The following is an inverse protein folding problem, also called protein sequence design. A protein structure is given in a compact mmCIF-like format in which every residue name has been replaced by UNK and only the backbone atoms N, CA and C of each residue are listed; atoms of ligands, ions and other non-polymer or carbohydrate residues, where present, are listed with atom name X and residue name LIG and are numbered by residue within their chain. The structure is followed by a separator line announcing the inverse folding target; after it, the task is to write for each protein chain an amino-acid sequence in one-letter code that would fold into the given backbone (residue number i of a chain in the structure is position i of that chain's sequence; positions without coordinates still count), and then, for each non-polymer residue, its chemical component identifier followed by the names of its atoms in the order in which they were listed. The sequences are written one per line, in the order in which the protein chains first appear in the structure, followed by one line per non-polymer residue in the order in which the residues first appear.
data_IF_218350007954
#
_entry.id   IF_218350007954
#
_cell.length_a   1.000
_cell.length_b   1.000
_cell.length_c   1.000
_cell.angle_alpha   90.00
_cell.angle_beta   90.00
_cell.angle_gamma   90.00
#
_symmetry.space_group_name_H-M   'P 1'
#
loop_
_entity.id
_entity.type
_entity.pdbx_description
1 polymer ?
#
# COMPACT_ATOMS: atom_id res chain seq x y z
N UNK A 1 -10.60 -22.68 -5.52
CA UNK A 1 -9.25 -22.47 -5.09
C UNK A 1 -9.05 -21.33 -4.81
N UNK A 2 -8.38 -21.06 -4.22
CA UNK A 2 -7.33 -19.76 -3.68
C UNK A 2 -6.09 -19.94 -3.41
N UNK A 3 -5.26 -18.84 -4.08
CA UNK A 3 -3.52 -18.69 -4.06
C UNK A 3 -3.31 -17.58 -3.58
N UNK A 4 -2.31 -18.06 -2.85
CA UNK A 4 -1.22 -16.81 -1.77
C UNK A 4 0.11 -16.17 -2.77
N UNK A 5 0.02 -15.07 -3.49
CA UNK A 5 1.79 -15.20 -4.03
C UNK A 5 2.33 -13.73 -2.98
N UNK A 6 3.68 -13.93 -3.12
CA UNK A 6 4.80 -12.93 -2.46
C UNK A 6 4.76 -12.09 -3.91
N UNK A 7 4.47 -10.77 -3.35
CA UNK A 7 4.09 -9.80 -4.79
C UNK A 7 5.73 -9.36 -4.75
N UNK A 8 6.75 -9.49 -4.16
CA UNK A 8 7.95 -9.36 -4.38
C UNK A 8 8.79 -9.95 -5.40
N UNK A 9 8.82 -10.97 -5.37
CA UNK A 9 9.19 -11.95 -6.09
C UNK A 9 8.30 -12.92 -7.20
N UNK A 10 7.03 -12.58 -6.71
CA UNK A 10 5.57 -13.24 -7.79
C UNK A 10 5.61 -14.99 -7.43
N UNK A 11 6.38 -15.25 -6.50
CA UNK A 11 6.01 -16.37 -5.87
C UNK A 11 5.24 -17.16 -5.22
N UNK A 12 4.32 -17.87 -5.46
CA UNK A 12 3.28 -18.47 -4.28
C UNK A 12 4.06 -19.07 -3.19
N UNK A 13 3.40 -18.30 -2.25
CA UNK A 13 4.02 -18.27 -0.82
C UNK A 13 3.59 -19.66 -0.23
N UNK A 14 2.50 -20.32 -0.21
CA UNK A 14 1.98 -21.71 -0.13
C UNK A 14 1.62 -22.07 -0.92
N UNK A 15 0.28 -23.92 -0.21
CA UNK A 15 -0.22 -24.44 -1.49
C UNK A 15 -1.20 -24.16 -1.80
N UNK A 16 -2.40 -23.96 -2.80
CA UNK A 16 -3.33 -23.64 -2.85
C UNK A 16 -4.41 -24.26 -1.91
N UNK A 17 -5.12 -22.97 -1.68
CA UNK A 17 -6.55 -23.49 -0.40
C UNK A 17 -7.59 -23.94 -1.66
N UNK A 18 -7.45 -25.40 -1.68
CA UNK A 18 -8.08 -25.94 -2.20
C UNK A 18 -10.12 -26.67 -1.33
N UNK A 19 -10.20 -26.02 -0.67
CA UNK A 19 -11.36 -25.89 0.56
C UNK A 19 -12.78 -25.94 -0.03
N UNK A 20 -12.83 -24.90 -1.38
CA UNK A 20 -14.11 -24.64 -1.88
C UNK A 20 -14.23 -25.77 -2.97
N UNK A 21 -15.77 -26.11 -2.97
CA UNK A 21 -15.98 -27.45 -3.67
C UNK A 21 -16.64 -26.64 -5.06
N UNK A 22 -17.03 -25.64 -5.40
CA UNK A 22 -17.28 -24.70 -6.34
C UNK A 22 -16.93 -23.65 -6.89
N UNK A 23 -17.11 -22.69 -7.71
CA UNK A 23 -16.12 -21.59 -8.12
C UNK A 23 -16.45 -20.29 -6.73
N UNK A 24 -15.18 -20.14 -6.58
CA UNK A 24 -15.14 -19.34 -5.87
C UNK A 24 -15.16 -17.69 -6.34
N UNK A 25 -16.15 -16.96 -5.40
CA UNK A 25 -17.09 -15.82 -6.48
C UNK A 25 -15.74 -14.23 -5.67
N UNK A 26 -15.80 -14.58 -4.44
CA UNK A 26 -15.41 -13.25 -3.86
C UNK A 26 -14.20 -13.95 -3.00
N UNK A 27 -12.82 -13.08 -2.67
CA UNK A 27 -12.15 -12.51 -2.03
C UNK A 27 -11.34 -11.41 -1.19
N UNK A 28 -11.32 -11.97 -0.23
CA UNK A 28 -10.76 -10.46 0.76
C UNK A 28 -9.79 -10.56 1.84
N UNK A 29 -9.00 -9.42 1.99
CA UNK A 29 -8.28 -10.13 3.00
C UNK A 29 -8.47 -9.27 4.37
N UNK A 30 -8.49 -9.35 5.34
CA UNK A 30 -8.67 -9.06 6.96
C UNK A 30 -7.64 -7.67 6.71
N UNK A 31 -8.65 -6.89 7.29
CA UNK A 31 -8.01 -5.31 7.87
C UNK A 31 -6.36 -5.76 8.98
N UNK A 32 -6.62 -6.64 9.59
CA UNK A 32 -5.14 -6.98 10.28
C UNK A 32 -4.12 -7.50 9.27
N UNK A 33 -4.44 -8.01 8.09
CA UNK A 33 -3.47 -8.32 7.37
C UNK A 33 -3.13 -10.06 7.44
N UNK A 34 -3.82 -10.63 8.62
CA UNK A 34 -3.88 -11.79 9.24
C UNK A 34 -4.67 -12.77 8.61
N UNK A 35 -5.86 -12.81 7.88
CA UNK A 35 -6.55 -13.51 7.48
C UNK A 35 -7.10 -13.15 5.79
N UNK A 36 -7.58 -14.25 5.48
CA UNK A 36 -7.83 -14.33 3.96
C UNK A 36 -9.59 -14.70 4.07
N UNK A 37 -10.44 -13.99 3.74
CA UNK A 37 -11.97 -14.13 3.74
C UNK A 37 -11.97 -14.77 2.10
N UNK A 38 -13.02 -15.98 1.53
CA UNK A 38 -13.40 -16.10 0.73
C UNK A 38 -14.87 -16.55 0.33
N UNK A 39 -15.40 -16.31 -0.21
CA UNK A 39 -16.75 -16.74 -0.47
C UNK A 39 -17.19 -17.29 -1.86
N UNK A 40 -18.31 -18.76 -2.07
CA UNK A 40 -17.76 -19.62 -3.15
C UNK A 40 -19.76 -19.79 -3.99
N UNK A 41 -19.73 -20.22 -4.57
CA UNK A 41 -20.93 -20.95 -4.91
C UNK A 41 -20.87 -21.99 -4.30
N UNK A 42 -20.18 -22.67 -3.79
CA UNK A 42 -20.82 -23.81 -2.22
C UNK A 42 -21.68 -23.55 -1.65
N UNK A 43 -22.05 -22.35 -1.49
CA UNK A 43 -22.78 -21.77 -0.04
C UNK A 43 -21.82 -21.96 0.93
N UNK A 44 -20.34 -21.72 0.90
CA UNK A 44 -19.38 -21.42 1.97
C UNK A 44 -18.87 -20.13 2.07
N UNK A 45 -18.31 -19.65 3.03
CA UNK A 45 -17.45 -18.50 3.34
C UNK A 45 -16.66 -19.17 4.36
N UNK A 46 -15.39 -19.27 3.86
CA UNK A 46 -13.46 -19.88 4.77
C UNK A 46 -12.95 -18.56 4.95
N UNK A 47 -12.44 -18.60 6.40
CA UNK A 47 -11.64 -17.88 6.50
C UNK A 47 -10.26 -18.77 6.81
N UNK A 48 -9.31 -18.06 6.36
CA UNK A 48 -7.81 -18.59 6.12
C UNK A 48 -6.70 -17.69 6.81
N UNK A 49 -6.10 -17.82 8.00
CA UNK A 49 -4.69 -17.55 8.74
C UNK A 49 -3.89 -17.80 7.22
N UNK A 50 -3.41 -16.55 7.47
CA UNK A 50 -2.24 -16.41 5.96
C UNK A 50 -0.95 -16.15 6.50
N UNK A 51 -0.78 -15.68 8.15
CA UNK A 51 0.66 -14.75 8.66
C UNK A 51 0.65 -15.80 9.70
N UNK A 52 2.04 -16.63 10.37
CA UNK A 52 2.53 -17.35 11.45
C UNK A 52 3.92 -16.51 11.79
N UNK A 53 3.61 -15.93 12.95
CA UNK A 53 4.56 -15.73 13.66
C UNK A 53 4.80 -13.77 13.09
N UNK A 54 4.30 -12.65 14.16
CA UNK A 54 5.63 -11.90 13.96
C UNK A 54 6.41 -12.30 14.42
N UNK A 55 8.13 -11.99 14.05
CA UNK A 55 8.92 -12.49 14.78
C UNK A 55 8.77 -11.43 16.13
N UNK A 56 9.66 -11.85 17.11
CA UNK A 56 9.69 -11.92 18.45
C UNK A 56 10.59 -10.78 18.15
N UNK A 57 10.25 -9.42 19.33
CA UNK A 57 10.73 -8.63 18.84
C UNK A 57 12.13 -8.09 19.91
N UNK A 58 12.91 -9.28 19.99
CA UNK A 58 14.45 -9.63 20.68
C UNK A 58 15.25 -9.88 19.39
N UNK A 59 15.66 -9.02 18.74
CA UNK A 59 16.75 -8.98 17.59
C UNK A 59 16.99 -8.07 16.71
N UNK A 60 17.45 -6.64 17.21
CA UNK A 60 17.83 -5.46 16.73
C UNK A 60 16.53 -5.07 15.77
N UNK A 61 16.11 -3.85 16.46
CA UNK A 61 15.50 -2.83 15.65
C UNK A 61 16.37 -2.05 15.20
N UNK A 62 16.70 -2.70 13.84
CA UNK A 62 17.02 -1.19 12.57
C UNK A 62 15.96 -0.37 12.34
N UNK A 63 16.09 0.50 11.68
CA UNK A 63 15.06 1.80 11.19
C UNK A 63 13.83 1.09 10.63
N UNK A 64 13.48 0.15 10.40
CA UNK A 64 12.61 -0.57 9.19
C UNK A 64 11.42 -0.78 10.15
N UNK A 65 10.94 -1.09 11.47
CA UNK A 65 9.66 -1.73 12.17
C UNK A 65 8.46 -0.17 11.93
N UNK A 66 7.51 -0.02 10.96
CA UNK A 66 6.47 0.23 11.38
C UNK A 66 5.47 -0.08 12.72
N UNK A 67 5.27 1.18 13.51
CA UNK A 67 4.59 0.79 14.88
C UNK A 67 3.19 1.46 14.61
N UNK A 68 2.02 1.08 15.42
CA UNK A 68 0.92 1.54 15.38
C UNK A 68 0.42 3.05 16.04
N UNK A 69 1.90 3.43 16.82
CA UNK A 69 1.39 4.74 17.47
C UNK A 69 2.62 5.62 16.65
N UNK A 70 3.03 5.54 15.62
CA UNK A 70 3.87 6.32 14.69
C UNK A 70 2.88 7.11 14.17
N UNK A 71 3.07 8.70 14.32
CA UNK A 71 2.64 9.76 13.46
C UNK A 71 3.02 9.55 11.93
N UNK A 72 2.17 10.26 11.37
CA UNK A 72 2.57 10.40 9.65
C UNK A 72 3.53 10.81 9.11
N UNK A 73 4.32 11.94 10.08
CA UNK A 73 5.58 12.25 9.28
C UNK A 73 6.93 11.07 10.04
N UNK A 74 6.43 9.94 11.02
CA UNK A 74 7.76 8.92 11.19
C UNK A 74 7.39 8.19 10.17
N UNK A 75 5.91 7.46 9.85
CA UNK A 75 5.69 6.91 8.99
C UNK A 75 6.41 7.42 7.40
N UNK A 76 6.66 8.99 7.49
CA UNK A 76 7.25 9.59 5.98
C UNK A 76 8.99 9.15 6.05
N UNK A 77 9.40 9.19 7.04
CA UNK A 77 10.52 9.35 7.35
C UNK A 77 11.18 7.96 7.31
N UNK A 78 10.19 6.64 7.86
CA UNK A 78 10.66 5.28 7.51
C UNK A 78 10.92 5.36 5.99
N UNK A 79 9.90 5.34 5.50
CA UNK A 79 9.43 5.22 3.66
C UNK A 79 10.93 5.78 3.15
N UNK A 80 11.22 6.76 3.16
CA UNK A 80 12.50 7.23 2.75
C UNK A 80 13.94 6.75 3.37
N UNK A 81 13.98 6.09 4.54
CA UNK A 81 15.15 5.24 4.91
C UNK A 81 15.27 4.03 4.26
N UNK A 82 13.86 3.68 3.86
CA UNK A 82 13.76 2.69 2.97
C UNK A 82 13.94 2.97 1.71
N UNK A 83 14.76 3.78 1.12
CA UNK A 83 14.97 4.29 -0.29
C UNK A 83 14.12 4.53 -1.03
N UNK A 84 12.79 5.54 -0.62
CA UNK A 84 12.03 6.15 -1.39
C UNK A 84 12.42 7.48 -1.27
N UNK A 85 12.23 8.06 -2.19
CA UNK A 85 12.58 9.30 -2.75
C UNK A 85 11.65 10.28 -2.59
N UNK A 86 12.18 11.65 -2.05
CA UNK A 86 11.49 12.45 -1.81
C UNK A 86 11.25 13.32 -2.59
N UNK A 87 9.98 13.19 -3.12
CA UNK A 87 9.82 14.37 -4.90
C UNK A 87 9.29 15.27 -4.33
N UNK A 88 8.60 15.90 -2.84
CA UNK A 88 7.96 17.47 -2.65
C UNK A 88 8.39 18.54 -3.89
N UNK A 89 9.75 18.42 -3.60
CA UNK A 89 10.88 19.14 -4.06
C UNK A 89 10.82 19.32 -5.95
N UNK A 90 10.86 18.42 -6.12
CA UNK A 90 10.82 17.67 -7.73
C UNK A 90 9.69 18.21 -8.56
N UNK A 91 8.35 17.97 -7.78
CA UNK A 91 6.91 17.79 -8.33
C UNK A 91 7.10 19.71 -9.01
N UNK A 92 6.39 19.53 -10.30
CA UNK A 92 6.30 20.72 -10.75
C UNK A 92 4.68 21.73 -10.30
N UNK A 93 4.62 22.35 -9.38
CA UNK A 93 3.53 22.45 -8.98
C UNK A 93 2.71 23.69 -9.84
N UNK A 94 3.47 24.36 -10.77
CA UNK A 94 3.34 25.50 -11.64
C UNK A 94 2.59 24.75 -13.20
N UNK A 95 3.49 23.45 -13.47
CA UNK A 95 2.48 22.40 -14.48
C UNK A 95 1.20 21.80 -13.93
N UNK A 96 -0.03 21.97 -14.64
CA UNK A 96 -1.37 21.20 -14.26
C UNK A 96 -1.00 20.09 -13.47
N UNK A 97 -1.19 19.63 -12.61
CA UNK A 97 -1.59 18.69 -11.35
C UNK A 97 -3.02 18.19 -11.84
N UNK A 98 -3.18 17.34 -12.87
CA UNK A 98 -4.65 16.80 -13.37
C UNK A 98 -5.01 15.86 -12.02
N UNK A 99 -5.90 15.88 -11.63
CA UNK A 99 -6.96 15.00 -11.23
C UNK A 99 -7.58 13.85 -11.66
N UNK A 100 -7.18 12.66 -12.46
CA UNK A 100 -7.88 11.99 -13.28
C UNK A 100 -8.77 10.99 -13.11
N UNK A 101 -8.79 10.39 -11.71
CA UNK A 101 -9.75 9.45 -11.09
C UNK A 101 -10.06 9.79 -9.63
N UNK A 102 -11.23 10.34 -9.12
CA UNK A 102 -11.53 10.41 -8.00
C UNK A 102 -11.98 9.08 -7.13
N UNK A 103 -11.05 8.61 -6.40
CA UNK A 103 -11.54 7.70 -5.40
C UNK A 103 -12.28 8.11 -4.27
N UNK A 104 -13.66 7.38 -4.08
CA UNK A 104 -14.39 7.60 -2.84
C UNK A 104 -13.97 6.69 -1.70
N UNK A 105 -12.79 6.31 -1.38
CA UNK A 105 -11.76 6.40 -0.16
C UNK A 105 -10.95 5.43 -0.10
N UNK A 106 -10.34 5.26 -1.23
CA UNK A 106 -8.80 4.86 -1.50
C UNK A 106 -8.19 6.17 -1.92
N UNK A 107 -8.14 7.36 -2.05
CA UNK A 107 -7.55 8.72 -2.12
C UNK A 107 -8.29 8.56 -3.94
N UNK A 108 -7.36 9.82 -4.39
CA UNK A 108 -7.69 10.34 -5.83
C UNK A 108 -6.07 9.90 -6.59
N UNK A 109 -6.53 9.60 -7.75
CA UNK A 109 -5.17 9.20 -9.29
C UNK A 109 -5.33 10.44 -9.25
N UNK A 110 -3.96 11.30 -9.65
CA UNK A 110 -3.70 12.41 -10.14
C UNK A 110 -2.44 11.84 -11.11
N UNK A 111 -2.43 12.97 -12.66
CA UNK A 111 -0.96 12.92 -13.26
C UNK A 111 -0.81 14.14 -13.20
N UNK A 112 0.72 14.21 -12.70
CA UNK A 112 1.85 15.03 -12.59
C UNK A 112 3.17 14.87 -13.37
N UNK A 113 3.97 15.69 -13.51
CA UNK A 113 5.25 15.89 -14.07
C UNK A 113 6.69 16.37 -13.07
N UNK A 114 7.30 16.23 -13.14
CA UNK A 114 9.02 16.18 -12.21
C UNK A 114 9.84 17.67 -13.20
N UNK A 115 10.35 18.05 -12.48
CA UNK A 115 10.92 19.42 -13.00
C UNK A 115 12.01 19.13 -14.31
N UNK A 116 11.95 17.63 -14.04
CA UNK A 116 13.07 17.22 -15.32
C UNK A 116 12.36 16.94 -16.84
N UNK A 117 11.21 16.83 -16.85
CA UNK A 117 10.32 16.34 -17.24
C UNK A 117 9.39 14.76 -17.22
N UNK A 118 9.73 14.11 -16.61
CA UNK A 118 8.89 13.09 -16.44
C UNK A 118 7.90 12.99 -15.53
N UNK A 119 6.67 12.34 -16.68
CA UNK A 119 5.48 12.08 -16.32
C UNK A 119 5.69 11.42 -14.86
N UNK A 120 4.33 11.47 -14.01
CA UNK A 120 4.18 10.36 -13.00
C UNK A 120 3.00 10.14 -12.76
N UNK A 121 2.47 8.98 -12.03
CA UNK A 121 0.98 9.12 -11.28
C UNK A 121 1.08 9.11 -10.27
N UNK A 122 0.23 9.63 -9.48
CA UNK A 122 -0.05 10.34 -8.10
C UNK A 122 -0.99 10.11 -7.21
N UNK A 123 -1.21 9.05 -6.18
CA UNK A 123 -1.59 8.60 -5.62
C UNK A 123 -2.25 9.14 -4.74
N UNK A 124 -3.05 10.27 -4.22
CA UNK A 124 -3.06 11.44 -3.27
C UNK A 124 -4.30 10.65 -1.99
N UNK A 125 -3.52 10.54 -0.64
CA UNK A 125 -4.92 10.33 0.07
C UNK A 125 -5.37 11.64 0.82
N UNK A 126 -6.73 11.77 0.69
CA UNK A 126 -7.09 13.08 1.55
C UNK A 126 -7.23 12.97 3.16
N UNK A 127 -6.35 14.65 2.85
CA UNK A 127 -5.76 14.63 5.23
C UNK A 127 -7.25 14.36 5.62
N UNK A 128 -8.43 14.31 5.52
CA UNK A 128 -9.48 14.52 6.14
C UNK A 128 -9.80 12.69 6.21
N UNK A 129 -9.58 12.27 5.68
CA UNK A 129 -9.59 10.53 5.55
C UNK A 129 -8.47 10.47 6.46
N UNK A 130 -7.40 11.10 6.36
CA UNK A 130 -5.80 10.27 7.13
C UNK A 130 -5.51 10.39 8.43
N UNK A 131 -6.78 11.86 8.92
CA UNK A 131 -7.20 12.48 10.58
C UNK A 131 -7.79 11.44 11.13
N UNK A 132 -9.24 10.69 10.40
CA UNK A 132 -9.80 9.97 10.59
C UNK A 132 -9.95 8.54 10.23
N UNK A 133 -8.44 8.31 9.61
CA UNK A 133 -7.69 7.22 9.34
C UNK A 133 -7.96 6.36 10.82
N UNK A 134 -8.35 4.91 10.83
CA UNK A 134 -7.92 4.40 11.75
C UNK A 134 -6.19 4.06 11.42
N UNK A 135 -5.35 4.37 12.48
CA UNK A 135 -3.94 3.99 12.21
C UNK A 135 -3.55 2.98 11.92
N UNK A 136 -4.46 1.22 12.40
CA UNK A 136 -3.78 0.90 11.36
C UNK A 136 -4.12 0.29 10.07
N UNK A 137 -5.23 1.18 9.49
CA UNK A 137 -5.30 1.67 8.39
C UNK A 137 -4.19 1.95 7.34
N UNK A 138 -3.79 3.02 8.12
CA UNK A 138 -2.68 4.08 7.80
C UNK A 138 -1.53 3.61 7.94
N UNK A 139 -0.95 2.32 8.84
CA UNK A 139 -0.08 1.16 8.89
C UNK A 139 -0.09 0.67 7.57
N UNK A 140 -1.02 -0.08 7.70
CA UNK A 140 -1.29 -1.26 6.26
C UNK A 140 -0.79 -0.31 4.99
N UNK A 141 -1.04 0.62 4.77
CA UNK A 141 -0.70 1.50 3.97
C UNK A 141 0.38 1.80 3.38
N UNK A 142 1.02 2.11 3.98
CA UNK A 142 2.96 2.56 4.67
C UNK A 142 3.62 1.24 4.13
N UNK A 143 2.94 0.33 5.03
CA UNK A 143 3.42 -1.48 4.95
C UNK A 143 3.06 -1.72 2.97
N UNK A 144 2.57 -1.27 2.79
CA UNK A 144 1.89 -1.65 1.30
C UNK A 144 3.23 -1.03 0.07
N UNK A 145 3.33 0.32 0.55
CA UNK A 145 4.59 1.49 -0.18
C UNK A 145 5.81 0.85 0.10
N UNK A 146 6.21 0.36 1.46
CA UNK A 146 7.20 -0.45 1.54
C UNK A 146 7.69 -1.05 0.85
N UNK A 147 6.70 -2.36 0.52
CA UNK A 147 7.10 -3.59 -0.30
C UNK A 147 6.85 -3.08 -1.71
N UNK A 148 5.94 -2.24 -2.34
CA UNK A 148 6.38 -1.55 -3.52
C UNK A 148 7.45 -0.72 -3.92
N UNK A 149 8.15 -0.28 -2.89
CA UNK A 149 9.35 0.36 -3.34
C UNK A 149 10.50 -0.57 -3.46
N UNK A 150 10.35 -1.94 -3.25
CA UNK A 150 11.42 -2.65 -3.16
C UNK A 150 11.25 -3.75 -4.50
N UNK A 151 9.76 -3.45 -5.38
CA UNK A 151 9.32 -4.41 -5.80
C UNK A 151 9.72 -4.00 -7.20
N UNK A 152 10.60 -4.81 -7.93
CA UNK A 152 11.31 -4.45 -9.14
C UNK A 152 11.03 -5.59 -10.11
N UNK A 153 9.75 -5.49 -11.31
CA UNK A 153 9.18 -6.46 -12.23
C UNK A 153 8.73 -5.80 -13.54
N UNK A 154 9.00 -6.53 -14.67
CA UNK A 154 8.93 -6.02 -15.65
C UNK A 154 7.18 -5.78 -16.32
N UNK A 155 6.80 -5.92 -15.75
CA UNK A 155 5.34 -5.86 -15.75
C UNK A 155 4.46 -4.70 -15.24
N UNK A 156 5.04 -4.33 -13.36
CA UNK A 156 4.24 -3.69 -12.63
C UNK A 156 5.13 -2.06 -12.21
N UNK A 157 4.36 -1.13 -12.43
CA UNK A 157 4.81 -0.37 -12.44
C UNK A 157 5.57 0.20 -11.10
N UNK A 158 7.02 0.52 -11.16
CA UNK A 158 7.79 0.79 -9.72
C UNK A 158 7.40 1.89 -9.49
N UNK A 159 7.47 2.27 -7.65
CA UNK A 159 7.13 2.96 -7.04
C UNK A 159 8.75 4.03 -7.21
N UNK A 160 8.35 5.38 -7.35
CA UNK A 160 9.41 6.13 -7.74
C UNK A 160 9.74 6.89 -6.52
N UNK A 161 8.76 6.92 -6.10
CA UNK A 161 9.03 7.74 -4.60
C UNK A 161 7.72 8.48 -3.67
N UNK A 162 7.94 9.16 -3.24
CA UNK A 162 6.93 9.30 -1.87
C UNK A 162 6.80 10.87 -1.68
N UNK A 163 6.14 11.81 -1.51
CA UNK A 163 5.32 13.17 -1.13
C UNK A 163 4.57 12.93 -0.27
N UNK A 164 4.98 14.06 0.43
CA UNK A 164 4.23 14.46 1.69
C UNK A 164 3.64 15.94 1.24
N UNK A 165 2.57 16.26 1.34
CA UNK A 165 1.66 17.74 1.03
C UNK A 165 1.53 17.70 2.92
N UNK A 166 2.70 18.98 3.18
CA UNK A 166 2.22 19.80 4.85
C UNK A 166 1.16 20.99 4.34
N UNK A 167 -0.12 20.97 4.83
CA UNK A 167 -1.22 22.13 4.38
C UNK A 167 -1.14 22.87 3.34
N UNK A 168 -0.60 22.19 1.80
CA UNK A 168 -0.85 22.70 0.63
C UNK A 168 -1.92 21.30 0.08
N UNK A 169 -3.07 22.32 -0.09
CA UNK A 169 -3.73 21.66 -0.86
C UNK A 169 -3.63 21.72 -2.25
N UNK A 170 -3.27 20.84 -3.09
CA UNK A 170 -3.54 20.18 -4.58
C UNK A 170 -4.38 20.47 -5.56
N UNK A 171 -4.85 21.68 -4.96
CA UNK A 171 -6.04 22.26 -5.52
C UNK A 171 -7.74 21.49 -4.74
N UNK A 172 -7.67 22.66 -4.02
CA UNK A 172 -8.51 23.99 -4.07
C UNK A 172 -8.02 24.52 -2.68
#
# INVERSE_FOLDING_TARGET
MVRLWDARNGRQVDQPFEEHTSAVLSVAYSPCGHYIVSGSGDCKVIIRRVLGEDPDPIGDAGPQSLTSEMSTQQMFECLRDAGCVDLSSQIDSRQEIVMIVSGEGFGDIWQGRLNNGTKVIIKVWRTSSVEQCDHATLKRAAHQLLDLSRMDHPNVHQLEGVIMFKDQYLGV
#
